data_IF_083336438519
#
_entry.id   IF_083336438519
#
_cell.length_a   1.000
_cell.length_b   1.000
_cell.length_c   1.000
_cell.angle_alpha   90.00
_cell.angle_beta   90.00
_cell.angle_gamma   90.00
#
_symmetry.space_group_name_H-M   'P 1'
#
loop_
_entity.id
_entity.type
_entity.pdbx_description
1 polymer ?
#
# COMPACT_ATOMS: atom_id res chain seq x y z
N UNK A 1 28.90 35.03 30.75
CA UNK A 1 27.60 35.20 29.10
C UNK A 1 28.24 33.03 28.95
N UNK A 2 28.02 32.01 29.13
CA UNK A 2 27.98 31.03 28.59
C UNK A 2 27.36 30.83 26.85
N UNK A 3 27.85 30.30 26.12
CA UNK A 3 27.70 29.82 24.69
C UNK A 3 26.69 28.71 25.31
N UNK A 4 25.58 28.30 24.71
CA UNK A 4 25.15 27.02 24.94
C UNK A 4 25.48 26.17 23.79
N UNK A 5 26.06 24.56 24.53
CA UNK A 5 26.67 23.55 24.00
C UNK A 5 26.18 22.74 22.98
N UNK A 6 26.23 23.20 21.74
CA UNK A 6 25.59 22.87 20.60
C UNK A 6 26.50 21.74 20.00
N UNK A 7 27.28 21.55 20.76
CA UNK A 7 28.71 19.97 20.12
C UNK A 7 28.60 19.16 20.76
N UNK A 8 26.96 18.84 21.53
CA UNK A 8 26.81 17.17 22.76
C UNK A 8 26.10 16.30 21.16
N UNK A 9 25.70 16.72 20.12
CA UNK A 9 25.41 16.41 18.86
C UNK A 9 26.08 14.57 18.60
N UNK A 10 27.10 14.47 19.10
CA UNK A 10 27.81 13.17 19.09
C UNK A 10 27.38 11.51 19.79
N UNK A 11 26.78 12.58 21.09
CA UNK A 11 26.13 10.95 21.46
C UNK A 11 24.54 10.70 21.33
N UNK A 12 23.85 11.25 20.87
CA UNK A 12 22.69 11.02 20.87
C UNK A 12 22.59 9.85 20.06
N UNK A 13 23.65 9.33 18.89
CA UNK A 13 23.58 7.83 17.71
C UNK A 13 24.00 7.39 18.71
N UNK A 14 25.23 7.01 19.95
CA UNK A 14 25.46 5.86 20.63
C UNK A 14 24.51 5.05 20.79
N UNK A 15 23.35 5.42 21.54
CA UNK A 15 22.83 5.11 22.54
C UNK A 15 21.43 3.70 21.91
N UNK A 16 21.91 3.50 20.15
CA UNK A 16 21.13 2.74 19.37
C UNK A 16 21.26 1.48 19.06
N UNK A 17 20.42 0.33 20.04
CA UNK A 17 20.77 -0.97 19.58
C UNK A 17 20.52 -1.94 18.30
N UNK A 18 20.31 -2.93 18.17
CA UNK A 18 20.58 -3.43 16.83
C UNK A 18 18.99 -3.27 16.83
N UNK A 19 18.32 -4.00 17.88
CA UNK A 19 16.95 -3.74 17.51
C UNK A 19 16.00 -2.33 17.12
N UNK A 20 16.78 -1.00 17.45
CA UNK A 20 15.86 -0.02 16.94
C UNK A 20 16.22 0.08 15.97
N UNK A 21 17.26 -0.23 14.85
CA UNK A 21 17.36 -0.17 13.42
C UNK A 21 17.01 -1.20 12.97
N UNK A 22 16.79 -2.50 13.10
CA UNK A 22 15.65 -3.85 12.90
C UNK A 22 14.19 -3.02 12.88
N UNK A 23 13.54 -2.66 14.00
CA UNK A 23 12.18 -2.15 14.15
C UNK A 23 12.01 -0.68 12.80
N UNK A 24 13.26 -0.05 13.09
CA UNK A 24 12.97 1.04 11.72
C UNK A 24 12.83 0.61 10.81
N UNK A 25 13.69 -0.37 10.01
CA UNK A 25 13.35 -0.59 9.00
C UNK A 25 12.85 -1.81 8.81
N UNK A 26 11.74 -2.50 9.65
CA UNK A 26 11.18 -3.66 9.56
C UNK A 26 9.83 -2.06 9.59
N UNK A 27 9.60 -1.41 10.01
CA UNK A 27 8.10 -0.41 9.86
C UNK A 27 8.39 0.84 8.45
N UNK A 28 9.73 1.24 7.99
CA UNK A 28 9.77 1.72 7.43
C UNK A 28 9.44 0.88 6.28
N UNK A 29 10.02 0.01 5.80
CA UNK A 29 9.70 -1.10 4.71
C UNK A 29 8.52 -1.26 4.10
N UNK A 30 8.01 -1.56 5.18
CA UNK A 30 5.93 -2.21 5.58
C UNK A 30 5.54 -1.04 5.39
N UNK A 31 5.85 0.42 5.21
CA UNK A 31 5.10 1.50 4.95
C UNK A 31 5.02 1.71 3.66
N UNK A 32 6.64 1.61 3.63
CA UNK A 32 6.87 1.86 1.70
C UNK A 32 5.96 0.79 0.75
N UNK A 33 6.21 -0.59 1.18
CA UNK A 33 5.83 -1.61 0.43
C UNK A 33 4.08 -1.18 0.59
N UNK A 34 3.57 -0.48 1.31
CA UNK A 34 1.39 -0.24 1.46
C UNK A 34 1.60 0.88 0.53
N UNK A 35 2.56 1.49 0.33
CA UNK A 35 2.48 2.88 -0.97
C UNK A 35 3.22 2.40 -2.13
N UNK A 36 3.89 1.46 -2.08
CA UNK A 36 4.40 0.56 -3.32
C UNK A 36 3.05 -0.32 -4.05
N UNK A 37 2.62 -0.34 -3.29
CA UNK A 37 0.90 -1.59 -3.58
C UNK A 37 -0.22 -0.61 -4.19
N UNK A 38 -0.33 1.11 -3.40
CA UNK A 38 -1.30 2.10 -4.37
C UNK A 38 -0.81 2.68 -4.94
N UNK A 39 0.84 2.67 -5.65
CA UNK A 39 1.21 3.28 -6.74
C UNK A 39 1.43 2.56 -7.94
N UNK A 40 0.99 1.39 -7.48
CA UNK A 40 0.67 -0.06 -8.79
C UNK A 40 -0.89 0.26 -9.60
N UNK A 41 -1.54 0.62 -8.78
CA UNK A 41 -3.13 1.10 -9.30
C UNK A 41 -2.62 2.37 -10.51
N UNK A 42 -2.11 2.91 -9.71
CA UNK A 42 -1.77 4.81 -11.00
C UNK A 42 -0.86 4.54 -11.85
N UNK A 43 -0.14 3.67 -11.88
CA UNK A 43 0.76 2.99 -13.10
C UNK A 43 0.20 2.45 -13.96
N UNK A 44 -0.52 1.76 -13.85
CA UNK A 44 -1.42 0.87 -14.39
C UNK A 44 -2.91 1.43 -15.10
N UNK A 45 -3.33 2.65 -14.76
CA UNK A 45 -4.92 3.06 -15.25
C UNK A 45 -4.98 2.88 -16.40
N UNK A 46 -3.71 3.42 -17.46
CA UNK A 46 -3.75 3.16 -18.53
C UNK A 46 -3.90 1.96 -19.33
N UNK A 47 -3.50 1.05 -19.27
CA UNK A 47 -3.44 -0.76 -19.33
C UNK A 47 -4.85 -0.87 -18.71
N UNK A 48 -4.89 -0.66 -17.48
CA UNK A 48 -6.70 -0.92 -16.98
C UNK A 48 -7.65 -0.09 -17.84
N UNK A 49 -7.67 0.75 -18.49
CA UNK A 49 -8.79 1.70 -19.70
C UNK A 49 -8.97 1.12 -21.36
N UNK A 50 -7.34 0.43 -21.18
CA UNK A 50 -7.19 -0.16 -22.69
C UNK A 50 -8.10 -1.95 -22.51
N UNK A 51 -7.79 -2.48 -21.88
CA UNK A 51 -8.51 -3.59 -21.44
C UNK A 51 -10.03 -3.47 -21.38
N UNK A 52 -10.39 -2.55 -20.24
CA UNK A 52 -11.80 -2.89 -19.74
C UNK A 52 -12.57 -2.02 -21.19
N UNK A 53 -12.20 -1.53 -22.18
CA UNK A 53 -12.90 -0.49 -23.32
C UNK A 53 -12.30 -1.89 -24.56
N UNK A 54 -13.89 -1.73 -25.78
CA UNK A 54 -13.49 -2.56 -26.94
C UNK A 54 -12.22 -1.46 -27.81
N UNK A 55 -11.38 -2.48 -28.77
CA UNK A 55 -10.41 -1.93 -29.39
C UNK A 55 -11.37 -1.56 -30.65
N UNK A 56 -10.89 -0.12 -30.83
CA UNK A 56 -11.70 0.71 -31.83
C UNK A 56 -11.55 -0.51 -33.19
N UNK A 57 -12.28 -1.28 -33.48
CA UNK A 57 -12.05 -1.59 -34.92
C UNK A 57 -12.80 -0.68 -36.03
N UNK A 58 -11.90 -0.80 -37.27
CA UNK A 58 -11.94 -0.17 -38.72
C UNK A 58 -13.39 -0.61 -39.64
N UNK A 59 -14.12 0.80 -39.22
CA UNK A 59 -15.52 0.86 -40.17
C UNK A 59 -15.94 0.39 -41.12
N UNK A 60 -15.05 -0.27 -42.26
CA UNK A 60 -14.74 -0.93 -43.55
C UNK A 60 -15.98 -1.95 -43.65
N UNK A 61 -15.93 -2.68 -42.53
CA UNK A 61 -16.47 -3.77 -42.73
C UNK A 61 -17.54 -4.29 -42.04
N UNK A 62 -18.55 -4.52 -42.52
CA UNK A 62 -20.06 -4.89 -41.95
C UNK A 62 -20.16 -6.23 -41.43
N UNK A 63 -19.45 -6.52 -40.03
CA UNK A 63 -19.21 -7.95 -39.68
C UNK A 63 -20.83 -7.79 -38.64
N UNK A 64 -21.83 -8.73 -38.86
CA UNK A 64 -22.53 -8.78 -37.70
C UNK A 64 -21.97 -8.34 -36.07
N UNK A 65 -22.83 -7.27 -35.84
CA UNK A 65 -22.09 -6.79 -34.41
C UNK A 65 -22.50 -7.62 -33.05
N UNK A 66 -22.87 -8.59 -33.13
CA UNK A 66 -23.51 -10.21 -32.24
C UNK A 66 -22.41 -11.14 -32.33
N UNK A 67 -21.22 -11.34 -31.44
CA UNK A 67 -21.54 -13.06 -30.64
C UNK A 67 -19.99 -12.74 -29.63
N UNK A 68 -19.48 -11.60 -29.78
CA UNK A 68 -18.04 -11.82 -29.63
C UNK A 68 -17.39 -10.48 -28.83
N UNK A 69 -18.20 -10.01 -28.03
CA UNK A 69 -18.15 -8.35 -27.47
C UNK A 69 -18.45 -8.36 -25.96
N UNK A 70 -18.06 -9.65 -25.41
CA UNK A 70 -18.54 -9.67 -24.44
C UNK A 70 -17.58 -9.71 -22.92
N UNK A 71 -16.50 -8.72 -22.57
CA UNK A 71 -15.53 -8.85 -21.73
C UNK A 71 -15.43 -7.53 -21.34
N UNK A 72 -15.82 -6.51 -21.98
CA UNK A 72 -15.57 -4.72 -21.28
C UNK A 72 -16.88 -4.42 -20.54
N UNK A 73 -15.84 -3.60 -19.84
CA UNK A 73 -16.59 -3.30 -18.80
C UNK A 73 -17.61 -1.73 -18.95
N UNK A 74 -16.38 -0.77 -20.15
CA UNK A 74 -16.91 0.44 -20.47
C UNK A 74 -16.91 0.29 -21.94
N UNK A 75 -17.82 1.30 -22.19
CA UNK A 75 -17.80 2.10 -23.86
C UNK A 75 -17.07 2.27 -24.18
N UNK A 76 -16.50 3.07 -23.23
CA UNK A 76 -15.54 4.36 -23.90
C UNK A 76 -14.19 4.28 -22.89
N UNK A 77 -12.48 4.75 -23.37
CA UNK A 77 -11.47 5.07 -22.82
C UNK A 77 -12.07 6.31 -21.15
N UNK A 78 -13.01 7.58 -21.65
CA UNK A 78 -13.29 8.28 -20.91
C UNK A 78 -14.05 7.88 -20.07
N UNK A 79 -14.94 7.33 -20.10
CA UNK A 79 -15.94 6.25 -18.78
C UNK A 79 -15.22 5.34 -18.01
N UNK A 80 -13.94 4.48 -18.56
CA UNK A 80 -13.51 3.78 -17.41
C UNK A 80 -12.44 4.60 -16.98
N UNK A 81 -11.73 5.47 -17.40
CA UNK A 81 -10.84 6.64 -16.44
C UNK A 81 -11.48 7.37 -15.81
N UNK A 82 -12.75 7.73 -16.11
CA UNK A 82 -13.64 8.37 -14.85
C UNK A 82 -13.71 7.75 -13.60
N UNK A 83 -14.29 6.26 -13.87
CA UNK A 83 -14.46 5.28 -12.86
C UNK A 83 -13.10 4.77 -11.91
N UNK A 84 -12.44 5.05 -12.94
CA UNK A 84 -10.66 4.71 -11.97
C UNK A 84 -10.65 5.74 -11.28
N UNK A 85 -10.73 7.30 -11.41
CA UNK A 85 -10.41 8.03 -10.42
C UNK A 85 -12.01 8.28 -9.46
N UNK A 86 -13.10 7.81 -9.95
CA UNK A 86 -14.04 7.23 -9.20
C UNK A 86 -13.68 6.37 -7.80
N UNK A 87 -12.46 5.36 -8.24
CA UNK A 87 -12.09 4.23 -7.58
C UNK A 87 -11.23 5.00 -6.38
N UNK A 88 -10.42 5.78 -6.56
CA UNK A 88 -9.06 6.71 -6.28
C UNK A 88 -10.06 7.35 -5.12
N UNK A 89 -10.98 7.98 -5.21
CA UNK A 89 -12.08 9.02 -3.90
C UNK A 89 -12.23 8.13 -3.41
N UNK A 90 -13.08 6.81 -3.64
CA UNK A 90 -13.62 5.95 -2.73
C UNK A 90 -12.30 5.17 -1.80
N UNK A 91 -11.58 5.18 -2.49
CA UNK A 91 -9.97 4.78 -1.60
C UNK A 91 -9.90 5.82 -0.69
N UNK A 92 -9.04 7.12 -1.11
CA UNK A 92 -9.33 8.04 0.08
C UNK A 92 -9.93 8.08 0.82
N UNK A 93 -11.32 8.03 0.75
CA UNK A 93 -12.69 8.17 1.44
C UNK A 93 -12.60 6.97 2.94
N UNK A 94 -12.30 5.66 2.59
CA UNK A 94 -12.52 4.52 3.12
C UNK A 94 -10.97 4.73 3.74
N UNK A 95 -9.88 5.25 3.33
CA UNK A 95 -9.04 4.86 4.07
C UNK A 95 -8.66 6.35 5.03
N UNK A 96 -9.46 7.19 5.27
CA UNK A 96 -9.78 8.53 5.87
C UNK A 96 -10.42 8.23 7.21
N UNK A 97 -11.82 7.36 7.17
CA UNK A 97 -12.44 7.11 7.82
C UNK A 97 -11.72 5.91 8.85
N UNK A 98 -11.26 4.76 7.87
CA UNK A 98 -10.65 4.09 8.66
C UNK A 98 -9.14 4.66 9.78
N UNK A 99 -8.41 5.43 9.06
CA UNK A 99 -8.06 5.88 10.55
C UNK A 99 -8.39 6.42 11.82
N UNK A 100 -9.48 6.58 11.93
CA UNK A 100 -10.34 7.03 12.98
C UNK A 100 -10.31 5.40 13.55
N UNK A 101 -10.95 4.33 13.01
CA UNK A 101 -11.17 3.29 13.38
C UNK A 101 -9.91 2.68 13.85
N UNK A 102 -9.18 2.88 13.00
CA UNK A 102 -7.67 2.23 12.90
C UNK A 102 -6.93 2.74 14.51
N UNK A 103 -7.08 3.71 14.40
CA UNK A 103 -6.26 3.92 15.94
C UNK A 103 -6.92 3.76 17.14
N UNK A 104 -8.46 3.31 17.39
CA UNK A 104 -8.52 2.92 18.90
C UNK A 104 -8.43 0.76 18.55
N UNK A 105 -8.21 0.85 16.94
CA UNK A 105 -8.15 -0.34 17.46
C UNK A 105 -6.40 -0.38 17.52
N UNK A 106 -5.44 0.02 17.66
CA UNK A 106 -4.35 -0.23 17.76
C UNK A 106 -4.22 0.23 19.32
N UNK A 107 -5.51 1.07 19.78
CA UNK A 107 -4.85 0.99 21.72
C UNK A 107 -5.22 0.08 22.08
N UNK A 108 -5.60 -1.40 21.54
CA UNK A 108 -6.77 -2.39 21.93
C UNK A 108 -6.24 -3.30 21.55
N UNK A 109 -5.37 -3.71 20.56
CA UNK A 109 -5.00 -5.04 19.82
C UNK A 109 -3.52 -5.13 19.93
N UNK A 110 -2.78 -5.71 20.03
CA UNK A 110 -1.25 -5.91 19.48
C UNK A 110 -1.08 -5.11 18.30
N UNK A 111 0.01 -4.50 18.39
CA UNK A 111 0.15 -3.45 16.78
C UNK A 111 1.04 -4.53 15.80
N UNK A 112 1.67 -5.48 16.53
CA UNK A 112 2.24 -6.35 15.59
C UNK A 112 0.93 -6.93 14.43
N UNK A 113 0.16 -7.60 15.20
CA UNK A 113 -0.39 -8.19 14.45
C UNK A 113 -1.94 -7.61 13.44
N UNK A 114 -2.36 -6.22 14.14
CA UNK A 114 -2.91 -5.44 13.25
C UNK A 114 -2.42 -4.98 12.02
N UNK A 115 -0.86 -4.75 12.16
CA UNK A 115 -0.02 -4.23 10.86
C UNK A 115 -0.07 -5.34 9.98
N UNK A 116 0.47 -6.53 10.83
CA UNK A 116 0.58 -7.62 9.64
C UNK A 116 -0.62 -7.92 8.80
N UNK A 117 -1.71 -8.16 9.35
CA UNK A 117 -3.25 -8.45 9.16
C UNK A 117 -3.12 -7.38 8.14
N UNK A 118 -3.30 -6.04 8.25
CA UNK A 118 -3.77 -5.14 7.56
C UNK A 118 -3.05 -4.98 5.94
N UNK A 119 -1.43 -5.65 6.13
CA UNK A 119 -1.20 -5.79 4.92
C UNK A 119 -0.83 -6.84 4.48
N UNK A 120 -1.46 -8.13 4.75
CA UNK A 120 -1.62 -9.50 4.06
C UNK A 120 -2.70 -9.25 3.80
N UNK A 121 -3.75 -9.05 4.12
CA UNK A 121 -5.98 -8.60 3.94
C UNK A 121 -5.70 -8.07 2.63
N UNK A 122 -4.85 -6.66 2.98
CA UNK A 122 -4.98 -5.61 1.60
C UNK A 122 -4.16 -6.38 0.47
N UNK A 123 -3.23 -6.95 0.09
CA UNK A 123 -2.67 -7.44 -0.47
C UNK A 123 -3.69 -8.54 -1.40
N UNK A 124 -3.98 -9.19 -0.46
CA UNK A 124 -5.14 -10.13 -1.06
C UNK A 124 -6.26 -9.41 -1.75
N UNK A 125 -6.68 -8.47 -1.47
CA UNK A 125 -7.66 -7.56 -1.96
C UNK A 125 -7.37 -7.45 -3.18
N UNK A 126 -6.46 -6.49 -2.94
CA UNK A 126 -5.01 -5.76 -4.59
C UNK A 126 -5.53 -6.81 -5.50
N UNK A 127 -4.29 -8.66 -5.30
CA UNK A 127 -4.79 -9.23 -5.78
C UNK A 127 -6.11 -10.16 -6.62
N UNK A 128 -7.02 -9.65 -6.03
CA UNK A 128 -8.22 -10.30 -6.06
C UNK A 128 -8.42 -9.08 -7.20
N UNK A 129 -8.58 -7.85 -6.88
CA UNK A 129 -8.93 -7.14 -7.97
C UNK A 129 -7.88 -6.58 -8.93
N UNK A 130 -6.45 -7.44 -9.47
CA UNK A 130 -5.71 -6.84 -10.26
C UNK A 130 -5.80 -7.96 -11.08
N UNK A 131 -5.81 -8.86 -10.22
CA UNK A 131 -5.38 -10.41 -10.66
C UNK A 131 -6.36 -11.48 -11.06
N UNK A 132 -6.92 -11.74 -10.25
CA UNK A 132 -8.13 -12.90 -10.48
C UNK A 132 -8.83 -12.21 -10.90
N UNK A 133 -9.68 -11.31 -10.82
CA UNK A 133 -10.85 -10.57 -11.83
C UNK A 133 -10.46 -10.61 -13.23
N UNK A 134 -9.15 -10.42 -13.51
CA UNK A 134 -8.63 -10.51 -15.15
C UNK A 134 -8.35 -11.63 -15.32
N UNK A 135 -7.72 -12.45 -14.77
CA UNK A 135 -7.82 -14.27 -14.77
C UNK A 135 -9.14 -14.85 -15.07
N UNK A 136 -10.24 -14.39 -14.54
CA UNK A 136 -11.57 -14.73 -14.62
C UNK A 136 -12.24 -13.89 -15.56
N UNK A 137 -12.04 -13.33 -16.14
CA UNK A 137 -12.65 -12.52 -17.31
C UNK A 137 -13.47 -11.43 -16.48
N UNK A 138 -13.81 -11.82 -15.05
CA UNK A 138 -15.23 -11.45 -14.70
C UNK A 138 -14.83 -9.76 -14.00
N UNK A 139 -15.68 -8.82 -14.76
CA UNK A 139 -15.48 -7.12 -14.62
C UNK A 139 -17.17 -6.90 -14.20
N UNK A 140 -17.34 -6.43 -12.19
CA UNK A 140 -18.58 -5.60 -12.09
C UNK A 140 -18.16 -4.84 -11.27
N UNK A 141 -18.39 -3.85 -11.86
CA UNK A 141 -18.59 -2.13 -11.07
C UNK A 141 -18.19 -2.38 -9.88
N UNK A 142 -19.58 -3.08 -9.36
CA UNK A 142 -19.58 -3.42 -7.79
C UNK A 142 -18.61 -3.66 -6.96
N UNK A 143 -18.11 -4.86 -7.50
CA UNK A 143 -17.00 -5.74 -6.72
C UNK A 143 -16.14 -5.00 -6.68
N UNK A 144 -15.67 -3.70 -7.53
CA UNK A 144 -14.75 -3.31 -7.51
C UNK A 144 -14.56 -2.05 -6.65
N UNK A 145 -16.12 -1.71 -6.97
CA UNK A 145 -16.21 -1.01 -5.67
C UNK A 145 -16.15 -1.27 -3.85
N UNK A 146 -16.39 -2.33 -4.19
CA UNK A 146 -16.75 -2.71 -2.55
C UNK A 146 -14.93 -3.53 -2.38
N UNK A 147 -14.26 -4.22 -3.23
CA UNK A 147 -12.88 -4.19 -2.80
C UNK A 147 -11.83 -2.79 -2.82
N UNK A 148 -12.19 -2.05 -3.09
CA UNK A 148 -11.37 -0.38 -3.11
C UNK A 148 -11.96 -0.01 -1.65
N UNK A 149 -12.80 -0.11 -1.27
CA UNK A 149 -13.47 -0.10 -0.09
C UNK A 149 -12.73 -0.07 0.80
N UNK A 150 -12.95 -1.78 1.19
CA UNK A 150 -11.83 -2.69 2.04
C UNK A 150 -10.71 -2.82 1.34
N UNK A 151 -10.27 -2.76 0.86
CA UNK A 151 -8.53 -2.33 0.89
C UNK A 151 -8.58 -1.04 1.40
N UNK A 152 -8.96 -0.15 1.44
CA UNK A 152 -8.55 1.73 1.70
C UNK A 152 -8.86 1.63 3.39
N UNK A 153 -10.07 0.78 4.01
CA UNK A 153 -10.05 0.30 5.27
C UNK A 153 -9.03 -1.02 5.95
N UNK A 154 -8.36 -1.66 4.99
CA UNK A 154 -7.20 -2.18 5.69
C UNK A 154 -6.02 -1.94 5.90
N UNK A 155 -5.96 -1.18 4.51
CA UNK A 155 -4.43 -0.35 4.56
C UNK A 155 -4.06 1.25 5.67
N UNK A 156 -5.22 1.64 6.05
CA UNK A 156 -5.60 2.36 6.72
C UNK A 156 -4.83 2.67 8.48
N UNK A 157 -4.73 0.93 8.45
CA UNK A 157 -4.45 0.40 9.61
C UNK A 157 -2.99 0.43 9.77
N UNK A 158 -1.93 0.54 8.63
CA UNK A 158 -0.70 1.04 8.76
C UNK A 158 -0.44 2.01 9.33
N UNK A 159 -0.41 3.29 9.43
CA UNK A 159 -0.27 4.60 9.68
C UNK A 159 -0.15 4.66 10.83
N UNK A 160 -1.25 4.44 11.85
CA UNK A 160 -1.13 4.62 13.05
C UNK A 160 -0.15 3.41 13.87
N UNK A 161 -0.45 1.91 13.16
CA UNK A 161 0.44 1.51 13.59
C UNK A 161 1.60 1.50 13.76
N UNK A 162 2.43 1.67 12.48
CA UNK A 162 4.01 2.11 12.73
C UNK A 162 4.06 3.61 13.40
N UNK A 163 3.45 4.54 13.69
CA UNK A 163 3.84 5.76 14.07
C UNK A 163 3.79 5.11 15.97
N UNK A 164 2.70 4.03 16.12
CA UNK A 164 2.56 3.84 17.72
C UNK A 164 4.21 2.70 17.79
N UNK A 165 4.50 2.38 16.62
CA UNK A 165 5.52 1.52 17.05
C UNK A 165 7.36 2.16 17.27
N UNK A 166 6.88 3.41 16.44
CA UNK A 166 7.80 4.51 16.25
C UNK A 166 8.28 4.94 17.66
N UNK A 167 6.81 5.40 18.39
CA UNK A 167 6.72 6.30 19.32
C UNK A 167 7.22 5.37 20.77
N UNK A 168 7.29 4.29 20.66
CA UNK A 168 7.48 3.30 22.18
C UNK A 168 9.19 2.73 21.20
N UNK A 169 9.40 3.24 20.74
CA UNK A 169 10.75 2.78 20.63
C UNK A 169 12.06 4.14 20.36
N UNK A 170 11.44 4.86 19.59
CA UNK A 170 12.12 6.40 19.92
C UNK A 170 11.73 7.09 20.68
N UNK A 171 12.29 7.05 21.64
CA UNK A 171 11.30 8.27 22.71
C UNK A 171 11.99 10.11 22.54
N UNK A 172 11.79 10.70 23.20
CA UNK A 172 11.76 12.33 23.01
C UNK A 172 12.84 12.61 22.06
N UNK A 173 13.95 12.56 22.76
CA UNK A 173 14.80 13.22 22.16
C UNK A 173 16.10 12.79 20.69
N UNK A 174 15.93 13.31 19.99
CA UNK A 174 16.42 13.32 18.28
C UNK A 174 15.00 12.40 17.61
N UNK A 175 13.36 12.09 18.30
CA UNK A 175 12.29 11.68 17.36
C UNK A 175 12.21 12.60 16.35
N UNK A 176 12.21 14.07 16.09
CA UNK A 176 12.26 14.39 14.53
C UNK A 176 12.93 14.21 13.90
N UNK A 177 14.04 13.56 13.64
CA UNK A 177 15.09 13.59 12.92
C UNK A 177 14.80 11.73 12.47
N UNK A 178 14.88 11.32 13.42
CA UNK A 178 13.85 9.50 13.14
C UNK A 178 13.24 9.96 11.95
N UNK A 179 11.89 10.40 12.70
CA UNK A 179 10.55 10.35 12.12
C UNK A 179 10.95 11.34 10.90
N UNK A 180 11.54 12.11 10.47
CA UNK A 180 12.16 12.76 9.08
C UNK A 180 12.43 11.53 7.96
N UNK A 181 13.94 10.99 8.64
CA UNK A 181 14.25 9.99 7.53
C UNK A 181 13.22 8.98 7.64
N UNK A 182 12.77 8.53 8.65
CA UNK A 182 11.62 7.29 8.42
C UNK A 182 10.42 7.89 7.48
N UNK A 183 10.23 8.80 7.83
CA UNK A 183 9.18 9.79 6.66
C UNK A 183 9.61 9.40 5.05
N UNK A 184 10.74 9.29 4.83
CA UNK A 184 11.23 8.66 3.08
C UNK A 184 10.80 7.64 2.13
N UNK A 185 9.82 6.66 3.42
CA UNK A 185 9.20 5.63 3.30
C UNK A 185 8.11 5.44 2.05
N UNK A 186 7.71 6.82 2.39
CA UNK A 186 6.62 6.81 1.16
C UNK A 186 7.22 7.21 -0.49
N UNK A 187 8.21 7.99 -0.20
CA UNK A 187 9.25 8.09 -1.75
C UNK A 187 9.71 6.97 -2.09
N UNK A 188 9.91 5.83 -0.83
CA UNK A 188 11.04 4.70 -1.71
C UNK A 188 9.92 4.02 -2.13
N UNK A 189 8.24 3.34 -1.35
CA UNK A 189 7.87 3.01 -1.87
C UNK A 189 6.85 3.10 -3.26
N UNK A 190 6.41 4.82 -3.30
CA UNK A 190 6.22 5.42 -4.90
C UNK A 190 7.47 4.59 -6.10
N UNK A 191 8.78 4.55 -5.70
CA UNK A 191 9.52 4.41 -6.60
C UNK A 191 9.58 2.70 -6.79
N UNK A 192 9.48 2.15 -5.53
CA UNK A 192 9.41 0.93 -5.96
C UNK A 192 8.23 -0.33 -6.43
N UNK A 193 6.84 0.71 -5.91
CA UNK A 193 5.42 0.64 -6.86
C UNK A 193 6.20 1.09 -8.52
N UNK A 194 6.57 1.91 -9.07
CA UNK A 194 6.93 2.80 -10.37
C UNK A 194 7.55 1.25 -10.74
N UNK A 195 9.34 0.59 -10.23
CA UNK A 195 10.07 -0.03 -10.91
C UNK A 195 9.25 -1.70 -10.90
N UNK A 196 8.68 -2.00 -10.13
CA UNK A 196 7.71 -3.22 -9.85
C UNK A 196 6.33 -3.19 -10.69
N UNK A 197 6.09 -2.22 -11.14
CA UNK A 197 4.56 -1.94 -11.84
C UNK A 197 5.30 -2.24 -13.52
N UNK A 198 6.43 -1.22 -13.72
CA UNK A 198 7.17 -1.18 -15.12
C UNK A 198 7.79 -2.33 -15.71
N UNK A 199 8.04 -3.34 -14.79
CA UNK A 199 8.98 -4.93 -14.77
C UNK A 199 7.76 -5.96 -15.49
N UNK A 200 7.16 -5.61 -15.22
CA UNK A 200 5.96 -6.67 -16.00
C UNK A 200 4.59 -6.26 -16.51
N UNK A 201 4.76 -4.58 -17.14
CA UNK A 201 3.50 -4.17 -17.36
C UNK A 201 3.47 -4.77 -18.92
N UNK A 202 4.51 -4.96 -19.50
CA UNK A 202 4.80 -5.38 -21.28
C UNK A 202 3.82 -7.11 -20.89
N UNK A 203 3.46 -7.97 -20.02
CA UNK A 203 2.47 -9.24 -19.93
C UNK A 203 1.46 -8.58 -19.53
N UNK A 204 0.61 -7.76 -19.07
CA UNK A 204 -0.31 -7.62 -18.71
C UNK A 204 -0.52 -6.64 -17.79
N UNK A 205 -1.59 -5.60 -17.07
CA UNK A 205 -1.57 -4.81 -15.58
C UNK A 205 -1.94 -5.98 -14.27
N UNK A 206 -2.44 -7.23 -14.60
CA UNK A 206 -2.85 -8.03 -13.73
C UNK A 206 -1.63 -8.47 -13.24
N UNK A 207 -0.20 -8.68 -13.53
CA UNK A 207 1.14 -9.30 -13.26
C UNK A 207 1.31 -7.90 -12.16
N UNK A 208 1.28 -6.68 -12.83
CA UNK A 208 2.08 -5.86 -12.15
C UNK A 208 1.19 -5.55 -10.48
N UNK A 209 -0.43 -6.01 -10.37
CA UNK A 209 -0.88 -6.42 -9.10
C UNK A 209 -0.82 -7.64 -8.26
N UNK A 210 -0.06 -8.44 -9.39
CA UNK A 210 0.48 -10.05 -8.81
C UNK A 210 1.24 -9.70 -7.90
N UNK A 211 2.51 -9.30 -8.92
CA UNK A 211 4.06 -8.91 -8.13
C UNK A 211 3.84 -7.98 -6.59
N UNK A 212 2.89 -6.68 -6.93
CA UNK A 212 3.21 -5.91 -5.75
C UNK A 212 2.08 -6.41 -4.87
N UNK A 213 1.12 -7.14 -4.48
CA UNK A 213 0.42 -8.21 -3.90
C UNK A 213 1.43 -8.85 -2.91
N UNK A 214 2.01 -9.79 -3.88
CA UNK A 214 3.06 -10.73 -3.30
C UNK A 214 3.97 -9.93 -2.00
N UNK A 215 4.99 -9.33 -2.82
CA UNK A 215 6.00 -8.98 -2.20
C UNK A 215 5.42 -8.10 -0.74
N UNK A 216 3.98 -6.98 -1.32
CA UNK A 216 2.90 -6.64 -0.17
C UNK A 216 2.87 -7.57 1.03
N UNK A 217 2.35 -9.02 0.63
CA UNK A 217 1.69 -10.11 1.26
C UNK A 217 2.86 -10.49 2.31
N UNK A 218 4.30 -11.26 1.49
CA UNK A 218 5.43 -11.58 2.00
C UNK A 218 6.24 -10.68 2.86
N UNK A 219 5.96 -9.29 2.78
CA UNK A 219 6.33 -8.33 3.80
C UNK A 219 4.95 -8.04 5.22
N UNK A 220 3.74 -8.54 4.92
CA UNK A 220 3.15 -8.82 5.84
C UNK A 220 3.66 -10.19 7.33
N UNK A 221 3.83 -11.11 6.16
CA UNK A 221 4.48 -12.57 7.26
C UNK A 221 5.55 -12.17 7.77
N UNK A 222 6.74 -10.88 7.49
CA UNK A 222 8.30 -10.63 8.20
C UNK A 222 7.23 -9.78 9.27
N UNK A 223 7.06 -9.18 9.03
CA UNK A 223 6.74 -8.53 10.14
C UNK A 223 5.75 -9.22 11.27
N UNK A 224 4.69 -10.38 10.82
CA UNK A 224 4.45 -10.77 11.85
C UNK A 224 5.09 -11.67 12.62
N UNK A 225 6.45 -12.35 12.04
CA UNK A 225 7.47 -13.16 13.02
C UNK A 225 8.49 -11.95 13.50
N UNK A 226 9.04 -10.93 12.79
CA UNK A 226 10.22 -10.26 13.03
C UNK A 226 9.95 -8.99 13.99
N UNK A 227 8.76 -8.49 14.11
CA UNK A 227 8.46 -6.98 14.64
C UNK A 227 8.38 -7.19 16.15
N UNK A 228 8.86 -6.21 16.62
CA UNK A 228 8.70 -6.26 17.97
C UNK A 228 8.68 -4.60 18.73
N UNK A 229 6.48 -4.79 19.66
CA UNK A 229 6.15 -3.49 19.35
C UNK A 229 6.68 -2.70 19.90
N UNK A 230 7.37 -3.31 21.51
CA UNK A 230 8.04 -2.17 22.00
C UNK A 230 8.94 -2.81 23.06
N UNK A 231 10.18 -2.25 23.33
CA UNK A 231 10.86 -2.66 24.27
C UNK A 231 10.98 -3.41 25.49
N UNK A 232 9.61 -3.62 25.80
CA UNK A 232 9.34 -4.55 27.18
C UNK A 232 9.17 -5.72 26.65
N UNK A 233 9.05 -6.00 25.39
CA UNK A 233 9.23 -7.57 25.09
C UNK A 233 10.58 -8.06 25.15
N UNK A 234 11.55 -7.43 25.25
CA UNK A 234 12.75 -7.75 25.54
C UNK A 234 13.22 -7.84 27.20
N UNK A 235 12.38 -7.32 27.76
CA UNK A 235 12.87 -6.90 29.48
C UNK A 235 13.19 -5.98 29.68
N UNK A 236 13.33 -4.84 28.98
CA UNK A 236 13.59 -3.41 28.98
C UNK A 236 12.56 -2.61 29.20
N UNK A 237 12.75 -2.31 30.42
CA UNK A 237 11.77 -0.87 30.50
C UNK A 237 12.24 0.50 30.64
#
# INVERSE_FOLDING_TARGET
MAWPSVFQRGSLLSRFSHHHVVVFLLTFFSYSLLHASRKTFSNVKVSISEQWTPSAFNTSVELPVEIWSSNHLFPSAEKATLFLGTLDTIFLFSYAVGLFISGIVGDRLNLRWVLSFGMCSSAFVVFVFGTLTEWLRFYNKWLYCCLWIVNGLLQSTGWPCVVAIMGNWFGKAGRGVVFGLWSACASVGNILGACLASSVLQYGYEYAFLVTASVQFAGGIVIFFGLLVSPEEIGKL
#
